data_IF_591892438468
#
_entry.id   IF_591892438468
#
_cell.length_a   1.000
_cell.length_b   1.000
_cell.length_c   1.000
_cell.angle_alpha   90.00
_cell.angle_beta   90.00
_cell.angle_gamma   90.00
#
_symmetry.space_group_name_H-M   'P 1'
#
loop_
_entity.id
_entity.type
_entity.pdbx_description
1 polymer ?
#
# COMPACT_ATOMS: atom_id res chain seq x y z
N UNK A 1 4.52 9.90 -16.23
CA UNK A 1 5.50 10.59 -15.21
C UNK A 1 7.11 11.00 -15.58
N UNK A 2 6.95 12.34 -16.16
CA UNK A 2 8.26 12.79 -16.81
C UNK A 2 9.36 13.40 -15.38
N UNK A 3 10.45 12.63 -15.48
CA UNK A 3 11.55 13.01 -14.55
C UNK A 3 12.24 13.56 -15.57
N UNK A 4 12.60 15.13 -15.50
CA UNK A 4 14.18 15.85 -15.50
C UNK A 4 15.04 15.12 -15.24
N UNK A 5 16.18 15.29 -15.34
CA UNK A 5 17.42 15.07 -14.94
C UNK A 5 18.03 16.48 -14.37
N UNK A 6 18.56 16.86 -13.03
CA UNK A 6 19.31 17.94 -12.66
C UNK A 6 20.62 17.71 -13.64
N UNK A 7 21.06 18.52 -14.47
CA UNK A 7 22.15 18.43 -14.71
C UNK A 7 22.99 19.96 -14.39
N UNK A 8 23.86 19.17 -13.67
CA UNK A 8 25.02 20.54 -12.88
C UNK A 8 25.47 20.73 -14.11
N UNK A 9 26.07 21.64 -15.01
CA UNK A 9 27.06 22.82 -15.82
C UNK A 9 28.29 23.33 -14.80
N UNK A 10 29.14 22.60 -14.72
CA UNK A 10 30.52 23.84 -14.02
C UNK A 10 30.95 23.95 -15.54
N UNK A 11 31.09 25.39 -15.71
CA UNK A 11 31.44 26.33 -16.68
C UNK A 11 32.90 26.64 -16.41
N UNK A 12 34.23 25.85 -17.02
CA UNK A 12 35.55 26.65 -17.18
C UNK A 12 35.19 27.50 -17.57
N UNK A 13 35.50 29.16 -17.49
CA UNK A 13 36.63 29.97 -18.18
C UNK A 13 37.92 29.73 -18.42
N UNK A 14 38.37 29.72 -19.78
CA UNK A 14 39.74 29.58 -20.28
C UNK A 14 39.78 30.51 -21.85
N UNK A 15 40.52 31.84 -21.07
CA UNK A 15 41.82 31.86 -22.28
C UNK A 15 42.12 32.23 -23.82
N UNK A 16 41.58 33.42 -23.89
CA UNK A 16 42.41 33.94 -25.08
C UNK A 16 43.13 33.41 -26.02
N UNK A 17 43.73 32.12 -26.63
CA UNK A 17 44.53 31.29 -27.53
C UNK A 17 44.23 31.00 -28.76
N UNK A 18 44.66 30.86 -29.59
CA UNK A 18 44.48 29.84 -30.96
C UNK A 18 45.13 28.72 -30.84
N UNK A 19 44.29 27.89 -30.01
CA UNK A 19 45.06 26.20 -29.88
C UNK A 19 45.07 25.61 -28.92
N UNK A 20 43.29 25.59 -28.05
CA UNK A 20 43.01 25.31 -26.71
C UNK A 20 41.86 23.98 -27.53
N UNK A 21 42.10 23.15 -27.48
CA UNK A 21 41.18 21.82 -27.58
C UNK A 21 40.38 22.02 -25.72
N UNK A 22 39.25 22.44 -26.12
CA UNK A 22 38.24 22.23 -24.62
C UNK A 22 37.77 20.69 -25.19
N UNK A 23 38.52 20.16 -24.32
CA UNK A 23 38.17 18.58 -23.60
C UNK A 23 36.97 19.08 -23.08
N UNK A 24 35.81 18.50 -23.94
CA UNK A 24 34.60 18.64 -23.56
C UNK A 24 34.29 17.39 -22.58
N UNK A 25 34.46 17.83 -21.38
CA UNK A 25 34.40 16.72 -20.45
C UNK A 25 32.92 15.92 -20.68
N UNK A 26 32.82 14.85 -20.57
CA UNK A 26 31.75 14.09 -21.41
C UNK A 26 30.51 14.29 -20.00
N UNK A 27 29.48 14.54 -19.92
CA UNK A 27 28.69 14.48 -19.45
C UNK A 27 28.38 13.03 -18.85
N UNK A 28 28.54 12.98 -18.10
CA UNK A 28 28.25 11.30 -17.25
C UNK A 28 27.38 11.55 -16.23
N UNK A 29 26.45 11.77 -16.80
CA UNK A 29 24.95 11.21 -16.10
C UNK A 29 24.84 9.83 -15.28
N UNK A 30 24.83 10.05 -13.80
CA UNK A 30 24.50 8.83 -13.20
C UNK A 30 23.57 8.96 -12.85
N UNK A 31 22.76 7.59 -12.90
CA UNK A 31 21.84 7.01 -12.48
C UNK A 31 21.15 6.10 -11.63
N UNK A 32 20.71 7.33 -10.89
CA UNK A 32 20.25 6.41 -9.44
C UNK A 32 19.01 5.62 -9.73
N UNK A 33 18.88 4.31 -9.14
CA UNK A 33 17.67 3.53 -8.84
C UNK A 33 16.34 3.88 -8.53
N UNK A 34 15.24 3.99 -9.04
CA UNK A 34 13.91 4.50 -8.28
C UNK A 34 13.06 3.33 -7.96
N UNK A 35 12.98 3.91 -6.89
CA UNK A 35 11.92 2.40 -6.18
C UNK A 35 10.38 2.96 -5.91
N UNK A 36 9.58 2.30 -6.12
CA UNK A 36 8.14 2.63 -5.69
C UNK A 36 7.41 1.89 -4.82
N UNK A 37 7.22 2.12 -3.97
CA UNK A 37 6.74 1.47 -2.58
C UNK A 37 4.99 1.68 -2.47
N UNK A 38 4.35 0.81 -1.88
CA UNK A 38 2.81 0.35 -1.55
C UNK A 38 2.97 0.03 -0.19
N UNK A 39 2.68 0.91 0.96
CA UNK A 39 2.58 0.30 1.94
C UNK A 39 1.16 0.04 2.71
N UNK A 40 0.63 -1.07 3.00
CA UNK A 40 -0.88 -1.21 3.69
C UNK A 40 -0.63 -1.61 5.28
N UNK A 41 -0.46 -0.07 6.31
CA UNK A 41 -0.82 -0.58 7.61
C UNK A 41 -2.22 -0.32 8.15
N UNK A 42 -2.70 -1.66 8.67
CA UNK A 42 -4.14 -1.87 8.63
C UNK A 42 -3.93 -2.96 9.72
N UNK A 43 -4.99 -2.66 10.95
CA UNK A 43 -5.78 -4.39 12.08
C UNK A 43 -7.43 -4.30 11.66
N UNK A 44 -7.64 -5.48 10.99
CA UNK A 44 -8.65 -6.61 10.74
C UNK A 44 -9.04 -7.32 11.79
N UNK A 45 -10.29 -7.75 11.83
CA UNK A 45 -10.58 -8.83 12.54
C UNK A 45 -11.44 -9.96 11.10
N UNK A 46 -10.43 -11.37 10.80
CA UNK A 46 -10.96 -11.92 9.74
C UNK A 46 -11.34 -13.06 10.02
N UNK A 47 -12.19 -14.11 9.48
CA UNK A 47 -12.71 -15.76 9.87
C UNK A 47 -11.73 -16.47 9.55
N UNK A 48 -11.34 -17.24 9.99
CA UNK A 48 -10.75 -18.65 9.75
C UNK A 48 -10.38 -19.09 7.87
N UNK A 49 -10.29 -19.01 7.71
CA UNK A 49 -9.97 -19.25 5.92
C UNK A 49 -10.44 -18.16 5.52
N UNK A 50 -11.43 -16.97 5.86
CA UNK A 50 -11.91 -16.60 5.00
C UNK A 50 -10.90 -15.17 4.17
N UNK A 51 -11.19 -14.63 3.02
CA UNK A 51 -10.48 -13.44 2.46
C UNK A 51 -11.15 -12.03 2.92
N UNK A 52 -10.02 -11.77 3.54
CA UNK A 52 -10.07 -9.83 3.22
C UNK A 52 -9.39 -8.93 2.64
N UNK A 53 -10.11 -8.05 1.83
CA UNK A 53 -9.17 -7.10 1.21
C UNK A 53 -8.89 -5.70 2.00
N UNK A 54 -7.43 -5.74 2.29
CA UNK A 54 -7.37 -4.82 2.77
C UNK A 54 -6.61 -3.46 2.42
N UNK A 55 -6.73 -3.45 1.48
CA UNK A 55 -6.75 -2.04 0.41
C UNK A 55 -6.53 -2.69 -1.11
N UNK A 56 -6.11 -0.72 -1.84
CA UNK A 56 -5.96 -1.19 -3.25
C UNK A 56 -5.80 0.20 -3.53
N UNK A 57 -5.00 0.48 -4.73
CA UNK A 57 -4.77 2.21 -5.09
C UNK A 57 -4.68 2.10 -6.69
N UNK A 58 -5.82 2.75 -7.05
CA UNK A 58 -6.24 3.32 -8.39
C UNK A 58 -5.71 4.36 -9.04
N UNK A 59 -4.82 4.62 -10.15
CA UNK A 59 -4.50 5.65 -10.55
C UNK A 59 -4.63 5.66 -12.26
N UNK A 60 -5.52 6.97 -12.28
CA UNK A 60 -5.52 7.50 -13.52
C UNK A 60 -5.11 8.39 -14.37
N UNK A 61 -4.19 8.30 -15.25
CA UNK A 61 -3.60 10.06 -15.39
C UNK A 61 -4.37 9.87 -17.19
N UNK A 62 -4.55 10.86 -17.53
CA UNK A 62 -4.53 11.48 -19.03
C UNK A 62 -3.90 12.74 -19.64
N UNK A 63 -2.80 12.33 -20.48
CA UNK A 63 -1.60 13.05 -21.39
C UNK A 63 -2.54 13.49 -22.53
N UNK A 64 -2.91 15.23 -23.04
CA UNK A 64 -2.96 15.34 -24.30
C UNK A 64 -1.84 16.31 -24.85
N UNK A 65 -0.52 16.00 -26.11
CA UNK A 65 0.18 16.76 -26.39
C UNK A 65 -0.38 16.86 -27.86
N UNK A 66 -0.80 18.37 -28.10
CA UNK A 66 -0.54 18.69 -29.34
C UNK A 66 0.58 19.72 -29.54
N UNK A 67 1.05 19.01 -31.07
CA UNK A 67 1.64 19.81 -31.87
C UNK A 67 1.60 20.56 -33.05
N UNK A 68 1.86 21.66 -33.70
CA UNK A 68 1.02 21.62 -34.62
C UNK A 68 1.86 23.15 -35.14
N UNK A 69 1.22 23.75 -36.95
CA UNK A 69 1.55 24.84 -37.34
C UNK A 69 0.42 25.68 -36.57
N UNK A 70 0.77 27.02 -36.05
CA UNK A 70 0.10 27.97 -35.16
C UNK A 70 -1.15 28.49 -36.00
N UNK A 71 -1.26 28.55 -37.67
CA UNK A 71 -2.23 29.22 -38.11
C UNK A 71 -2.99 28.29 -38.69
N UNK A 72 -2.26 27.13 -39.80
CA UNK A 72 -2.58 26.14 -40.60
C UNK A 72 -3.14 25.09 -39.66
N UNK A 73 -2.72 25.23 -38.75
CA UNK A 73 -3.61 23.99 -37.83
C UNK A 73 -4.74 23.73 -37.21
N UNK A 74 -5.34 25.30 -37.08
CA UNK A 74 -6.57 25.94 -36.30
C UNK A 74 -7.68 26.04 -37.14
N UNK A 75 -7.33 25.77 -38.96
CA UNK A 75 -8.60 25.11 -39.71
C UNK A 75 -9.95 24.36 -39.45
N UNK A 76 -10.62 24.40 -39.40
CA UNK A 76 -11.69 23.29 -39.17
C UNK A 76 -11.63 21.92 -39.71
N UNK A 77 -11.19 22.32 -41.36
CA UNK A 77 -11.31 21.11 -41.97
C UNK A 77 -9.66 20.72 -42.38
N UNK A 78 -8.90 21.67 -42.86
CA UNK A 78 -7.34 21.73 -43.26
C UNK A 78 -6.71 21.52 -42.23
N UNK A 79 -6.92 21.65 -40.88
CA UNK A 79 -6.22 21.67 -39.81
C UNK A 79 -5.60 20.45 -39.34
N UNK A 80 -6.39 19.41 -39.75
CA UNK A 80 -5.69 17.97 -39.29
C UNK A 80 -4.52 16.97 -40.06
N UNK A 81 -4.63 17.67 -41.31
CA UNK A 81 -3.40 17.72 -42.17
C UNK A 81 -1.87 18.39 -41.46
N UNK A 82 -2.10 19.44 -40.49
CA UNK A 82 -0.87 20.35 -39.75
C UNK A 82 -0.59 19.99 -38.60
N UNK A 83 -1.71 19.33 -37.83
CA UNK A 83 -1.42 19.16 -36.54
C UNK A 83 -1.24 17.44 -36.05
N UNK A 84 -0.70 17.28 -35.07
CA UNK A 84 -0.59 16.04 -34.53
C UNK A 84 -0.78 16.15 -33.23
N UNK A 85 -1.91 14.95 -32.85
CA UNK A 85 -2.12 15.03 -31.28
C UNK A 85 -2.01 13.48 -30.66
N UNK A 86 -1.21 13.76 -29.79
CA UNK A 86 -1.16 12.47 -28.57
C UNK A 86 -2.21 12.59 -27.79
N UNK A 87 -2.41 11.33 -27.55
CA UNK A 87 -3.63 10.93 -26.37
C UNK A 87 -2.89 10.56 -25.95
N UNK A 88 -2.76 9.90 -24.44
CA UNK A 88 -2.23 9.51 -23.42
C UNK A 88 -2.94 8.56 -22.87
N UNK A 89 -3.52 7.58 -22.43
CA UNK A 89 -4.23 7.62 -20.71
C UNK A 89 -3.61 6.34 -20.15
N UNK A 90 -2.66 6.12 -18.92
CA UNK A 90 -2.51 5.72 -18.16
C UNK A 90 -3.40 5.36 -16.92
N UNK A 91 -3.55 3.67 -16.99
CA UNK A 91 -4.44 3.26 -15.64
C UNK A 91 -4.00 2.08 -14.92
N UNK A 92 -3.11 2.73 -14.03
CA UNK A 92 -2.65 1.44 -12.60
C UNK A 92 -3.44 1.16 -11.66
N UNK A 93 -3.96 -0.09 -11.52
CA UNK A 93 -4.61 -0.57 -9.88
C UNK A 93 -3.92 -1.77 -9.56
N UNK A 94 -3.75 -1.62 -8.19
CA UNK A 94 -3.15 -2.44 -7.30
C UNK A 94 -4.24 -3.01 -6.22
N UNK A 95 -4.04 -4.16 -5.21
CA UNK A 95 -5.25 -4.59 -4.59
C UNK A 95 -4.22 -5.43 -3.64
N UNK A 96 -4.56 -5.18 -2.26
CA UNK A 96 -3.94 -6.05 -1.22
C UNK A 96 -4.68 -6.87 -0.56
N UNK A 97 -4.55 -8.15 -0.50
CA UNK A 97 -5.60 -9.25 0.02
C UNK A 97 -4.95 -9.87 0.76
N UNK A 98 -5.65 -10.42 1.86
CA UNK A 98 -5.10 -11.60 2.95
C UNK A 98 -6.45 -12.56 3.06
N UNK A 99 -5.88 -13.32 3.49
CA UNK A 99 -6.54 -14.95 4.16
C UNK A 99 -6.05 -15.74 5.24
N UNK A 100 -6.22 -15.57 6.50
CA UNK A 100 -5.80 -16.06 7.19
C UNK A 100 -5.88 -17.91 7.27
N UNK A 101 -5.27 -18.15 8.03
CA UNK A 101 -5.32 -19.97 8.36
C UNK A 101 -4.97 -19.87 9.74
N UNK A 102 -5.79 -20.59 10.83
CA UNK A 102 -5.67 -21.75 11.89
C UNK A 102 -5.20 -23.10 11.61
N UNK A 103 -3.90 -22.43 12.09
CA UNK A 103 -3.43 -24.52 12.05
C UNK A 103 -3.45 -24.79 13.52
N UNK A 104 -3.75 -26.09 13.90
CA UNK A 104 -3.94 -26.84 15.10
C UNK A 104 -2.54 -27.98 15.04
N UNK A 105 -1.34 -27.52 15.31
CA UNK A 105 -0.12 -29.12 15.33
C UNK A 105 -1.17 -30.32 15.81
N UNK A 106 -1.75 -30.43 16.46
CA UNK A 106 -1.40 -31.69 16.75
C UNK A 106 -2.43 -32.28 15.38
N UNK A 107 -3.40 -32.18 15.45
CA UNK A 107 -4.12 -32.36 13.90
C UNK A 107 -3.50 -32.67 12.31
N UNK A 108 -2.51 -31.82 12.69
CA UNK A 108 -1.50 -31.29 11.18
C UNK A 108 -0.44 -32.72 11.31
N UNK A 109 0.02 -33.03 12.37
CA UNK A 109 0.94 -34.34 12.98
C UNK A 109 0.62 -35.35 12.79
N UNK A 110 -0.87 -36.03 13.10
CA UNK A 110 -1.40 -36.69 13.08
C UNK A 110 -2.01 -37.26 11.53
N UNK A 111 -1.99 -36.39 10.35
CA UNK A 111 -2.33 -36.37 9.08
C UNK A 111 -1.32 -36.05 8.59
N UNK A 112 0.15 -35.72 8.89
CA UNK A 112 1.51 -35.69 8.39
C UNK A 112 2.34 -37.22 9.10
N UNK A 113 1.61 -37.97 9.68
CA UNK A 113 2.27 -39.11 10.43
C UNK A 113 3.57 -38.97 10.65
N UNK A 114 3.93 -37.42 11.76
CA UNK A 114 5.21 -37.74 12.68
C UNK A 114 5.08 -38.05 13.32
N UNK A 115 3.86 -38.46 14.20
CA UNK A 115 3.72 -38.70 15.59
C UNK A 115 4.12 -40.12 15.98
N UNK A 116 5.07 -40.94 15.53
CA UNK A 116 5.33 -42.22 15.99
C UNK A 116 6.67 -42.35 15.37
N UNK A 117 7.25 -41.41 15.30
CA UNK A 117 9.16 -41.36 15.80
C UNK A 117 9.39 -42.03 17.72
N UNK A 118 9.36 -42.87 17.63
CA UNK A 118 9.33 -43.58 19.11
C UNK A 118 10.02 -42.74 20.41
N UNK A 119 9.16 -42.40 21.26
CA UNK A 119 9.76 -42.11 22.64
C UNK A 119 10.35 -43.42 23.26
N UNK A 120 11.11 -44.43 22.38
CA UNK A 120 11.94 -45.22 22.91
C UNK A 120 13.42 -44.77 22.95
N UNK A 121 14.13 -44.09 23.79
CA UNK A 121 15.31 -44.13 23.64
C UNK A 121 16.30 -45.54 23.06
N UNK A 122 17.01 -45.98 22.01
CA UNK A 122 18.31 -47.10 22.38
C UNK A 122 19.41 -45.86 22.02
N UNK A 123 19.86 -46.02 23.69
CA UNK A 123 21.19 -45.40 23.98
C UNK A 123 22.82 -46.14 22.72
N UNK A 124 23.30 -45.26 21.98
CA UNK A 124 24.88 -45.95 21.69
C UNK A 124 24.54 -46.86 20.50
N UNK A 125 25.00 -46.37 19.61
CA UNK A 125 25.32 -47.01 18.22
C UNK A 125 25.31 -46.16 16.87
N UNK A 126 27.09 -45.36 16.73
CA UNK A 126 27.07 -44.84 15.12
C UNK A 126 26.97 -46.51 14.17
N UNK A 127 26.04 -46.13 13.86
CA UNK A 127 25.88 -47.21 12.29
C UNK A 127 24.95 -46.65 11.24
N UNK A 128 25.97 -46.07 10.77
CA UNK A 128 25.66 -45.99 9.24
C UNK A 128 24.20 -46.01 8.28
N UNK A 129 23.54 -45.57 8.68
CA UNK A 129 22.14 -45.42 8.05
C UNK A 129 22.08 -45.29 6.25
N UNK A 130 22.57 -46.67 5.94
CA UNK A 130 22.00 -47.11 4.56
C UNK A 130 20.41 -46.93 4.51
N UNK A 131 19.96 -45.74 4.12
CA UNK A 131 18.65 -45.42 3.52
C UNK A 131 18.52 -45.12 2.26
N UNK A 132 18.62 -46.80 1.32
CA UNK A 132 17.79 -46.32 -0.05
C UNK A 132 17.28 -45.53 0.01
N UNK A 133 17.22 -44.26 -0.96
CA UNK A 133 16.29 -43.16 -1.53
C UNK A 133 16.93 -42.88 -2.82
N UNK A 134 16.92 -43.59 -3.88
CA UNK A 134 16.86 -43.23 -5.14
C UNK A 134 16.01 -41.63 -5.17
N UNK A 135 16.49 -40.57 -4.79
CA UNK A 135 16.14 -39.40 -5.07
C UNK A 135 17.30 -38.79 -5.50
N UNK A 136 17.52 -38.06 -6.63
CA UNK A 136 18.70 -37.82 -6.89
C UNK A 136 18.84 -36.31 -6.29
N UNK A 137 19.85 -36.55 -5.04
CA UNK A 137 20.02 -35.18 -4.46
C UNK A 137 21.75 -34.96 -4.77
N UNK A 138 21.86 -33.59 -5.71
CA UNK A 138 23.19 -33.28 -5.42
C UNK A 138 23.58 -34.05 -4.24
N UNK A 139 24.52 -34.90 -4.16
CA UNK A 139 25.81 -34.90 -3.34
C UNK A 139 26.68 -33.61 -3.13
N UNK A 140 26.04 -32.18 -2.50
CA UNK A 140 26.56 -30.87 -1.95
C UNK A 140 27.77 -31.84 -0.77
N UNK A 141 28.63 -32.03 -1.20
CA UNK A 141 29.82 -32.75 -0.61
C UNK A 141 30.24 -30.92 -0.02
N UNK A 142 30.24 -30.34 1.20
CA UNK A 142 30.46 -29.50 1.39
C UNK A 142 32.04 -29.58 1.42
N UNK A 143 32.83 -28.75 1.27
CA UNK A 143 33.99 -28.47 0.65
C UNK A 143 34.51 -28.20 2.42
N UNK A 144 35.88 -28.66 2.92
CA UNK A 144 36.50 -27.77 4.21
C UNK A 144 36.54 -26.62 4.34
N UNK A 145 36.47 -25.45 3.06
CA UNK A 145 36.19 -23.98 3.02
C UNK A 145 35.05 -24.18 3.50
N UNK A 146 33.85 -24.42 3.35
CA UNK A 146 32.43 -24.52 3.14
C UNK A 146 32.16 -24.26 4.56
N UNK A 147 32.59 -25.78 5.59
CA UNK A 147 32.67 -25.83 6.97
C UNK A 147 33.29 -24.75 7.48
N UNK A 148 34.17 -24.43 7.02
CA UNK A 148 35.00 -23.33 7.83
C UNK A 148 34.56 -21.84 8.04
N UNK A 149 33.46 -21.91 6.82
CA UNK A 149 32.67 -20.80 6.94
C UNK A 149 31.62 -20.29 7.34
N UNK A 150 31.11 -22.18 7.41
CA UNK A 150 29.32 -21.95 8.39
C UNK A 150 30.27 -22.05 9.65
N UNK A 151 31.31 -22.24 10.21
CA UNK A 151 31.66 -22.41 11.86
C UNK A 151 32.09 -21.07 11.74
N UNK A 152 32.93 -20.35 11.31
CA UNK A 152 32.96 -18.60 11.13
C UNK A 152 32.06 -18.12 11.46
N UNK A 153 30.91 -18.26 10.75
CA UNK A 153 29.55 -17.61 10.70
C UNK A 153 28.65 -17.67 12.13
N UNK A 154 29.11 -18.83 12.72
CA UNK A 154 28.46 -19.11 14.16
C UNK A 154 29.07 -18.13 14.71
N UNK A 155 30.28 -18.20 14.81
CA UNK A 155 31.41 -17.46 16.10
C UNK A 155 31.11 -15.99 15.64
N UNK A 156 30.85 -15.36 14.83
CA UNK A 156 30.49 -14.04 14.44
C UNK A 156 28.93 -13.45 15.00
N UNK A 157 28.30 -14.83 14.76
CA UNK A 157 26.34 -14.52 15.26
C UNK A 157 26.38 -14.40 17.00
N UNK A 158 27.67 -15.17 17.85
CA UNK A 158 27.70 -15.31 19.23
C UNK A 158 27.91 -13.65 19.66
N UNK A 159 29.04 -12.96 18.87
CA UNK A 159 29.47 -12.17 19.73
C UNK A 159 28.90 -10.82 18.91
N UNK A 160 27.44 -10.80 18.51
CA UNK A 160 26.85 -9.71 17.43
C UNK A 160 25.91 -9.57 18.48
N UNK A 161 26.11 -7.66 19.18
CA UNK A 161 25.11 -7.72 20.16
C UNK A 161 23.67 -8.07 19.84
N UNK A 162 22.94 -8.54 20.21
CA UNK A 162 21.25 -8.53 19.77
C UNK A 162 21.41 -7.42 19.28
N UNK A 163 20.47 -7.65 17.61
CA UNK A 163 19.94 -6.65 16.75
C UNK A 163 18.96 -5.76 18.13
N UNK A 164 19.80 -4.34 17.80
CA UNK A 164 18.97 -3.36 19.15
C UNK A 164 16.84 -3.62 18.48
N UNK A 165 16.49 -4.53 19.27
CA UNK A 165 14.73 -4.68 19.49
C UNK A 165 14.26 -3.25 18.63
N UNK A 166 14.55 -3.02 17.27
CA UNK A 166 13.74 -1.64 16.83
C UNK A 166 12.31 -1.50 17.28
N UNK A 167 11.93 -1.04 18.53
CA UNK A 167 10.79 -1.38 19.28
C UNK A 167 9.85 -0.67 18.22
N UNK A 168 8.66 -1.62 17.62
CA UNK A 168 8.11 -1.63 16.73
C UNK A 168 7.28 -0.84 17.93
N UNK A 169 7.04 0.37 17.58
CA UNK A 169 6.31 1.81 18.12
C UNK A 169 5.24 1.22 18.20
N UNK A 170 4.78 0.92 20.09
CA UNK A 170 3.60 -0.13 20.14
C UNK A 170 2.46 0.80 19.41
N UNK A 171 1.41 0.54 18.02
CA UNK A 171 1.01 0.66 17.87
C UNK A 171 -0.49 1.49 18.94
N UNK A 172 -1.52 2.70 18.85
CA UNK A 172 -2.05 2.77 20.00
C UNK A 172 -3.00 1.40 20.59
N UNK A 173 -2.91 1.73 22.14
CA UNK A 173 -3.36 0.00 22.28
C UNK A 173 -4.85 -0.03 22.11
N UNK A 174 -5.38 -0.92 21.94
CA UNK A 174 -6.98 -1.48 21.91
C UNK A 174 -7.93 -0.61 22.71
N UNK A 175 -7.05 -0.24 23.74
CA UNK A 175 -8.32 0.67 24.68
C UNK A 175 -8.11 2.26 23.92
N UNK A 176 -6.87 2.74 23.57
CA UNK A 176 -7.26 3.74 23.05
C UNK A 176 -8.24 4.08 21.60
N UNK A 177 -7.36 2.99 21.04
CA UNK A 177 -8.59 3.06 19.94
C UNK A 177 -10.44 3.21 20.56
N UNK A 178 -10.67 2.15 20.94
CA UNK A 178 -12.14 2.71 21.63
C UNK A 178 -12.19 3.92 21.74
N UNK A 179 -11.45 4.22 22.77
CA UNK A 179 -11.79 6.14 23.15
C UNK A 179 -11.92 6.56 22.15
N UNK A 180 -10.69 6.43 21.11
CA UNK A 180 -10.69 7.50 20.03
C UNK A 180 -11.80 7.63 19.16
N UNK A 181 -12.11 6.22 18.67
CA UNK A 181 -13.38 6.08 17.99
C UNK A 181 -15.21 5.94 18.85
N UNK A 182 -15.15 6.04 20.11
CA UNK A 182 -16.01 6.80 20.97
C UNK A 182 -15.99 8.46 21.09
N UNK A 183 -14.92 8.73 21.11
CA UNK A 183 -14.84 10.55 20.65
C UNK A 183 -14.89 10.98 19.71
N UNK A 184 -14.53 10.23 18.44
CA UNK A 184 -15.29 10.40 16.94
C UNK A 184 -16.85 9.99 16.78
N UNK A 185 -17.62 9.26 17.34
CA UNK A 185 -18.67 8.80 17.35
C UNK A 185 -19.83 10.19 18.32
N UNK A 186 -18.96 10.71 19.41
CA UNK A 186 -19.67 11.98 20.44
C UNK A 186 -19.30 12.97 19.39
N UNK A 187 -18.27 13.10 18.53
CA UNK A 187 -18.10 14.51 18.12
C UNK A 187 -19.68 13.91 16.72
N UNK A 188 -19.28 13.56 15.33
CA UNK A 188 -20.74 13.13 14.67
C UNK A 188 -22.23 13.29 15.67
N UNK A 189 -22.28 13.22 16.55
CA UNK A 189 -23.74 13.06 17.18
C UNK A 189 -24.19 14.27 17.06
N UNK A 190 -22.95 15.43 17.63
CA UNK A 190 -23.23 16.43 17.77
C UNK A 190 -23.10 17.25 16.98
N UNK A 191 -22.58 16.74 15.78
CA UNK A 191 -22.49 17.52 14.18
C UNK A 191 -24.16 17.12 13.35
N UNK A 192 -24.89 16.26 13.89
CA UNK A 192 -25.71 15.45 13.47
C UNK A 192 -27.18 16.61 13.68
N UNK A 193 -26.99 16.86 14.95
CA UNK A 193 -27.75 17.64 15.83
C UNK A 193 -27.59 19.07 14.53
N UNK A 194 -26.75 19.78 15.06
CA UNK A 194 -26.36 20.88 14.11
C UNK A 194 -26.62 20.65 12.53
N UNK A 195 -27.30 19.77 11.64
CA UNK A 195 -27.49 19.72 10.32
C UNK A 195 -28.95 19.60 10.66
N UNK A 196 -29.75 18.64 12.03
CA UNK A 196 -30.68 18.88 11.85
C UNK A 196 -31.77 20.23 12.35
N UNK A 197 -31.11 20.95 13.08
CA UNK A 197 -31.49 22.37 13.13
C UNK A 197 -31.30 23.37 12.01
N UNK A 198 -30.43 22.97 10.69
CA UNK A 198 -30.38 23.68 9.66
C UNK A 198 -31.14 23.03 8.80
N UNK A 199 -31.79 22.23 8.79
CA UNK A 199 -32.79 21.80 8.21
C UNK A 199 -34.08 22.06 8.71
N UNK A 200 -34.61 22.19 9.94
CA UNK A 200 -35.43 22.78 10.73
C UNK A 200 -35.58 24.13 10.11
N UNK A 201 -34.61 25.36 10.19
CA UNK A 201 -34.66 26.72 9.83
C UNK A 201 -34.90 26.65 8.31
N UNK A 202 -34.24 26.05 7.19
CA UNK A 202 -34.11 25.81 6.19
C UNK A 202 -36.00 25.22 5.47
N UNK A 203 -36.77 24.46 6.35
CA UNK A 203 -38.38 24.39 6.09
C UNK A 203 -38.95 25.86 6.85
N UNK A 204 -38.38 25.86 7.92
CA UNK A 204 -39.05 27.34 8.32
C UNK A 204 -38.98 28.51 7.20
N UNK A 205 -38.12 28.05 6.53
CA UNK A 205 -38.02 29.58 5.64
C UNK A 205 -38.70 29.05 4.02
N UNK A 206 -38.94 28.03 3.70
CA UNK A 206 -39.77 27.49 3.09
C UNK A 206 -38.99 26.70 1.79
N UNK A 207 -37.75 26.22 2.22
CA UNK A 207 -36.52 26.16 0.91
C UNK A 207 -36.83 24.22 1.59
N UNK A 208 -37.92 24.14 0.61
CA UNK A 208 -37.47 22.46 1.01
C UNK A 208 -36.77 21.40 0.58
N UNK A 209 -36.09 21.72 -1.17
CA UNK A 209 -35.33 21.47 -1.41
C UNK A 209 -34.04 21.45 -0.44
N UNK A 210 -33.12 22.52 0.62
CA UNK A 210 -32.04 22.80 1.16
C UNK A 210 -33.01 22.00 2.40
N UNK A 211 -33.96 21.57 2.97
CA UNK A 211 -34.24 21.09 4.00
C UNK A 211 -34.02 19.57 4.09
N UNK A 212 -34.33 19.21 2.97
CA UNK A 212 -34.10 17.59 2.37
C UNK A 212 -32.20 17.26 2.36
N UNK A 213 -30.96 18.11 1.97
CA UNK A 213 -29.91 18.09 1.83
C UNK A 213 -29.35 17.54 2.97
N UNK A 214 -30.45 18.85 4.09
CA UNK A 214 -29.54 18.80 5.40
C UNK A 214 -30.66 17.58 6.35
N UNK A 215 -31.46 17.16 6.12
CA UNK A 215 -31.92 15.90 6.54
C UNK A 215 -31.00 14.79 6.34
N UNK A 216 -30.73 14.64 4.90
CA UNK A 216 -29.77 13.27 4.54
C UNK A 216 -28.56 13.57 5.24
N UNK A 217 -27.65 14.77 5.33
CA UNK A 217 -27.02 15.10 6.01
C UNK A 217 -26.94 14.27 7.53
N UNK A 218 -27.91 14.74 7.98
CA UNK A 218 -28.06 14.51 9.73
C UNK A 218 -28.18 12.85 9.45
N UNK A 219 -29.10 12.24 8.89
CA UNK A 219 -29.43 10.55 8.65
C UNK A 219 -28.37 9.64 8.82
N UNK A 220 -27.31 10.64 7.54
CA UNK A 220 -25.73 9.66 7.78
C UNK A 220 -25.57 9.82 9.13
N UNK A 221 -25.08 10.50 10.02
CA UNK A 221 -24.12 10.94 11.27
C UNK A 221 -25.39 10.66 12.26
N UNK A 222 -26.42 10.57 12.52
CA UNK A 222 -27.58 10.46 13.58
C UNK A 222 -27.38 9.25 14.29
N UNK A 223 -27.50 9.13 15.65
CA UNK A 223 -28.00 7.84 16.07
C UNK A 223 -29.04 7.03 16.17
N UNK A 224 -29.75 6.49 16.83
CA UNK A 224 -31.20 5.82 16.29
C UNK A 224 -31.69 6.62 16.89
N UNK A 225 -32.16 6.96 17.97
CA UNK A 225 -33.01 8.17 18.67
C UNK A 225 -32.93 9.35 17.47
N UNK A 226 -31.92 9.98 16.94
CA UNK A 226 -31.97 11.04 16.09
C UNK A 226 -32.59 10.82 14.91
N UNK A 227 -32.07 9.35 14.47
CA UNK A 227 -32.60 9.36 12.96
C UNK A 227 -34.10 8.57 12.96
N UNK A 228 -35.14 8.55 13.56
CA UNK A 228 -36.31 8.23 14.08
C UNK A 228 -36.77 9.86 13.64
N UNK A 229 -36.14 10.78 14.24
CA UNK A 229 -37.17 12.21 13.44
C UNK A 229 -36.77 12.77 12.48
N UNK A 230 -35.44 12.33 12.13
CA UNK A 230 -35.01 12.81 10.71
C UNK A 230 -35.84 12.22 9.75
N UNK A 231 -35.79 11.15 9.84
CA UNK A 231 -36.56 9.77 9.06
C UNK A 231 -38.12 10.45 8.73
N UNK A 232 -38.62 10.33 9.56
CA UNK A 232 -40.11 11.30 9.70
C UNK A 232 -40.48 12.27 9.07
N UNK A 233 -39.00 13.48 9.19
CA UNK A 233 -38.93 14.50 8.59
C UNK A 233 -38.97 14.41 6.94
N UNK A 234 -37.82 13.88 6.84
CA UNK A 234 -37.71 13.61 5.33
C UNK A 234 -38.54 12.81 4.30
N UNK A 235 -39.21 11.94 5.05
CA UNK A 235 -40.61 11.37 4.86
C UNK A 235 -41.99 12.78 4.51
N UNK A 236 -42.14 13.39 5.13
CA UNK A 236 -42.98 14.42 4.95
C UNK A 236 -42.59 15.59 3.88
N UNK A 237 -41.34 15.48 3.63
CA UNK A 237 -40.83 16.48 2.55
C UNK A 237 -41.14 15.85 1.47
N UNK A 238 -40.98 14.45 1.63
CA UNK A 238 -41.49 13.42 -0.25
C UNK A 238 -42.61 13.58 -0.58
N UNK A 239 -43.17 13.82 0.51
CA UNK A 239 -45.20 13.75 0.06
C UNK A 239 -45.97 15.73 -0.31
N UNK A 240 -44.43 16.63 -0.19
CA UNK A 240 -45.24 17.77 -1.00
C UNK A 240 -44.52 17.21 -1.97
#
# INVERSE_FOLDING_TARGET
MKISPLVLVAAIAAGLGWGDSVWAQGNTSVQLPQFNFNTVNTTVTAPDGGTVLLGGVKRASSGRVERGVPVLGKLPIAGRLFNNRGIGQDYSTGMTTVTPRIIILEEEEAKLGLGNFGSGAPTGGVLGATFGRDYGQPRFELSADDVRALELSQHVSQNAPPPAQAEVPAGPSPEEIRARNERAAEQRTSEAYQFFEKGQAAEAAGKANVAKIYYNMAARRATAELKEAVDARLAALNQQ
#
